data_IF_997264818684
#
_entry.id   IF_997264818684
#
_cell.length_a   1.000
_cell.length_b   1.000
_cell.length_c   1.000
_cell.angle_alpha   90.00
_cell.angle_beta   90.00
_cell.angle_gamma   90.00
#
_symmetry.space_group_name_H-M   'P 1'
#
loop_
_entity.id
_entity.type
_entity.pdbx_description
1 polymer ?
#
# COMPACT_ATOMS: atom_id res chain seq x y z
N UNK A 1 -1.49 16.39 -11.01
CA UNK A 1 -2.14 15.59 -11.48
C UNK A 1 -1.65 14.41 -11.90
N UNK A 2 -1.95 13.25 -11.51
CA UNK A 2 -0.55 12.42 -11.67
C UNK A 2 -0.84 11.85 -13.56
N UNK A 3 0.71 11.30 -13.90
CA UNK A 3 0.97 10.51 -14.82
C UNK A 3 0.17 8.95 -15.06
N UNK A 4 -0.53 8.47 -16.17
CA UNK A 4 -0.28 7.16 -16.19
C UNK A 4 0.62 5.96 -15.02
N UNK A 5 2.06 6.38 -15.27
CA UNK A 5 2.80 5.88 -14.70
C UNK A 5 3.16 5.97 -13.25
N UNK A 6 2.43 6.86 -12.66
CA UNK A 6 2.63 7.17 -11.41
C UNK A 6 0.83 6.51 -10.58
N UNK A 7 0.17 6.33 -11.40
CA UNK A 7 -1.19 5.33 -11.20
C UNK A 7 -0.38 4.08 -11.45
N UNK A 8 0.49 3.32 -12.13
CA UNK A 8 0.49 1.75 -12.45
C UNK A 8 1.40 1.51 -11.19
N UNK A 9 2.52 2.20 -10.63
CA UNK A 9 3.49 1.97 -9.61
C UNK A 9 2.60 2.51 -8.01
N UNK A 10 1.45 3.10 -8.39
CA UNK A 10 0.74 3.33 -6.97
C UNK A 10 -0.07 1.77 -7.00
N UNK A 11 -0.52 1.12 -8.24
CA UNK A 11 -1.29 -0.12 -7.77
C UNK A 11 -0.11 -0.73 -7.41
N UNK A 12 1.01 -1.49 -8.22
CA UNK A 12 1.30 -2.26 -7.82
C UNK A 12 2.15 -2.11 -6.36
N UNK A 13 2.48 -0.88 -5.83
CA UNK A 13 3.05 -0.68 -4.43
C UNK A 13 1.92 -1.33 -3.70
N UNK A 14 0.61 -1.34 -3.60
CA UNK A 14 -0.63 -1.63 -3.07
C UNK A 14 -0.50 -3.03 -3.24
N UNK A 15 -0.51 -3.37 -4.04
CA UNK A 15 -0.59 -4.95 -4.45
C UNK A 15 0.80 -5.56 -3.46
N UNK A 16 1.32 -5.15 -4.10
CA UNK A 16 2.38 -5.59 -3.00
C UNK A 16 1.97 -5.85 -1.66
N UNK A 17 1.78 -4.31 -1.01
CA UNK A 17 1.69 -4.57 0.54
C UNK A 17 0.84 -5.23 0.49
N UNK A 18 -0.39 -5.64 0.31
CA UNK A 18 -1.52 -6.61 0.27
C UNK A 18 -1.06 -7.88 0.43
N UNK A 19 -0.01 -8.31 -0.16
CA UNK A 19 0.10 -9.82 -0.22
C UNK A 19 1.27 -9.95 0.90
N UNK A 20 2.19 -8.57 1.37
CA UNK A 20 2.68 -9.15 2.39
C UNK A 20 1.96 -8.92 3.91
N UNK A 21 0.58 -8.37 3.84
CA UNK A 21 -0.42 -8.19 4.67
C UNK A 21 -0.82 -9.93 4.77
N UNK A 22 -1.43 -10.42 3.94
CA UNK A 22 -2.04 -11.47 3.79
C UNK A 22 -0.95 -12.72 4.44
N UNK A 23 0.62 -12.65 3.95
CA UNK A 23 1.19 -13.72 4.62
C UNK A 23 2.03 -12.98 5.76
N UNK A 24 2.33 -12.16 6.31
CA UNK A 24 2.74 -12.00 7.88
C UNK A 24 1.63 -12.05 8.73
N UNK A 25 2.96 -13.00 9.69
CA UNK A 25 1.58 -14.07 11.02
C UNK A 25 1.79 -12.73 12.04
N UNK A 26 2.84 -11.67 12.32
CA UNK A 26 2.65 -10.64 13.20
C UNK A 26 1.65 -9.54 13.05
N UNK A 27 0.78 -9.29 14.26
CA UNK A 27 0.04 -8.62 14.34
C UNK A 27 0.05 -7.22 14.36
N UNK A 28 1.31 -6.74 14.63
CA UNK A 28 2.11 -5.27 14.81
C UNK A 28 2.43 -4.81 13.21
N UNK A 29 3.17 -5.67 12.61
CA UNK A 29 3.38 -5.36 11.40
C UNK A 29 2.43 -5.54 10.19
N UNK A 30 0.81 -5.77 10.53
CA UNK A 30 -0.04 -5.62 9.92
C UNK A 30 -0.40 -4.41 9.88
N UNK A 31 -0.23 -4.46 11.36
CA UNK A 31 -0.65 -2.44 11.64
C UNK A 31 -0.01 -1.55 10.74
N UNK A 32 1.32 -1.64 10.77
CA UNK A 32 1.89 -0.87 10.26
C UNK A 32 1.75 -1.15 8.37
N UNK A 33 1.46 -2.06 7.88
CA UNK A 33 1.33 -2.41 6.66
C UNK A 33 -0.14 -1.35 6.32
N UNK A 34 -1.22 -1.82 7.30
CA UNK A 34 -2.69 -1.22 6.78
C UNK A 34 -2.29 0.85 7.27
N UNK A 35 -1.19 1.14 7.93
CA UNK A 35 -1.00 2.60 8.26
C UNK A 35 -0.45 2.95 7.00
N UNK A 36 0.34 2.22 6.61
CA UNK A 36 1.46 2.30 5.25
C UNK A 36 0.45 2.65 3.57
N UNK A 37 -0.64 2.10 3.70
CA UNK A 37 -1.48 2.06 2.65
C UNK A 37 -2.73 3.35 2.81
N UNK A 38 -3.24 3.41 4.08
CA UNK A 38 -3.88 4.67 4.17
C UNK A 38 -3.28 6.03 4.11
N UNK A 39 -2.01 6.07 4.64
CA UNK A 39 -0.95 7.21 3.89
C UNK A 39 -1.10 7.03 2.78
N UNK A 40 -0.70 6.42 1.65
CA UNK A 40 -0.59 6.27 0.53
C UNK A 40 -2.13 6.37 -0.08
N UNK A 41 -2.60 6.28 0.03
CA UNK A 41 -4.48 6.84 -0.04
C UNK A 41 -4.55 7.94 0.30
N UNK A 42 -4.17 8.59 0.91
CA UNK A 42 -4.32 10.20 1.70
C UNK A 42 -3.43 11.10 0.56
N UNK A 43 -2.25 10.33 0.23
CA UNK A 43 -1.43 11.35 -0.69
C UNK A 43 -1.89 11.41 -1.93
N UNK A 44 -2.55 10.58 -2.28
CA UNK A 44 -3.25 10.51 -4.09
C UNK A 44 -4.89 11.26 -4.02
N UNK A 45 -5.42 11.42 -3.01
CA UNK A 45 -6.35 12.05 -2.61
C UNK A 45 -6.55 13.30 -2.35
#
# INVERSE_FOLDING_TARGET
MFTEEEYLLFINEIGRLIEEYKSCPCPSTKLLIEEHIALMGEAIS
#
